data_IF_353556882530
#
_entry.id   IF_353556882530
#
_cell.length_a   1.000
_cell.length_b   1.000
_cell.length_c   1.000
_cell.angle_alpha   90.00
_cell.angle_beta   90.00
_cell.angle_gamma   90.00
#
_symmetry.space_group_name_H-M   'P 1'
#
loop_
_entity.id
_entity.type
_entity.pdbx_description
1 polymer ?
#
# COMPACT_ATOMS: atom_id res chain seq x y z
N UNK A 1 -1.81 10.10 -4.37
CA UNK A 1 -2.51 10.02 -2.78
C UNK A 1 -2.88 8.54 -2.51
N UNK A 2 -2.94 7.95 -1.38
CA UNK A 2 -3.17 6.57 -1.49
C UNK A 2 -4.14 6.29 -0.96
N UNK A 3 -5.44 5.46 -2.14
CA UNK A 3 -6.36 5.05 -1.51
C UNK A 3 -6.77 3.62 -1.23
N UNK A 4 -7.60 3.38 -0.68
CA UNK A 4 -8.29 1.69 -0.51
C UNK A 4 -8.51 1.09 -1.47
N UNK A 5 -7.38 -0.03 -1.76
CA UNK A 5 -7.50 -1.08 -2.70
C UNK A 5 -6.32 -0.51 -4.11
N UNK A 6 -5.58 0.53 -3.83
CA UNK A 6 -4.29 0.69 -4.16
C UNK A 6 -3.34 -0.35 -4.05
N UNK A 7 -2.80 -0.82 -5.18
CA UNK A 7 -1.44 -1.15 -5.06
C UNK A 7 -0.14 -0.33 -4.76
N UNK A 8 0.87 -0.65 -3.60
CA UNK A 8 1.77 0.02 -2.67
C UNK A 8 3.20 -1.00 -2.95
N UNK A 9 4.02 -0.03 -2.74
CA UNK A 9 5.75 -0.89 -2.28
C UNK A 9 5.59 -0.15 -0.96
N UNK A 10 6.11 -1.01 -0.22
CA UNK A 10 6.90 -0.45 1.28
C UNK A 10 8.38 -0.33 0.72
N UNK A 11 9.27 0.97 1.50
CA UNK A 11 11.01 0.40 1.78
C UNK A 11 11.41 -0.82 2.98
N UNK A 12 10.43 -1.12 3.80
CA UNK A 12 10.83 -1.86 4.49
C UNK A 12 11.18 -3.30 4.38
N UNK A 13 9.89 -3.85 3.16
CA UNK A 13 10.05 -5.02 2.86
C UNK A 13 9.49 -5.39 1.23
N UNK A 14 10.35 -5.95 0.40
CA UNK A 14 10.21 -6.62 -0.68
C UNK A 14 8.97 -6.83 -1.12
N UNK A 15 8.06 -6.68 -2.61
CA UNK A 15 6.93 -6.70 -2.24
C UNK A 15 5.81 -5.73 -2.66
N UNK A 16 4.71 -6.17 -3.66
CA UNK A 16 3.89 -5.53 -4.01
C UNK A 16 2.45 -5.68 -2.12
N UNK A 17 1.86 -4.63 -2.05
CA UNK A 17 0.80 -4.83 -1.02
C UNK A 17 -0.67 -4.04 -1.62
N UNK A 18 -1.42 -4.45 -1.19
CA UNK A 18 -2.63 -3.91 -1.60
C UNK A 18 -3.09 -2.72 -0.25
N UNK A 19 -3.87 -1.84 -0.42
CA UNK A 19 -4.48 -0.88 0.78
C UNK A 19 -5.60 -1.73 1.06
N UNK A 20 -5.42 -1.91 2.56
CA UNK A 20 -6.91 -2.45 3.15
C UNK A 20 -8.02 -1.51 4.09
N UNK A 21 -6.80 -0.85 4.68
CA UNK A 21 -7.50 0.30 5.63
C UNK A 21 -6.62 1.16 5.67
N UNK A 22 -7.19 2.62 6.35
CA UNK A 22 -6.24 4.09 6.47
C UNK A 22 -6.75 4.35 7.69
N UNK A 23 -6.48 4.71 8.81
CA UNK A 23 -6.42 5.42 9.83
C UNK A 23 -5.69 6.50 9.85
N UNK A 24 -6.18 7.81 9.49
CA UNK A 24 -5.20 9.02 9.14
C UNK A 24 -3.98 8.88 8.59
N UNK A 25 -2.67 8.66 9.79
CA UNK A 25 -1.25 8.32 8.48
C UNK A 25 -1.27 7.09 8.67
N UNK A 26 -1.62 6.26 9.43
CA UNK A 26 -1.38 5.11 9.30
C UNK A 26 -2.09 4.15 8.50
N UNK A 27 -1.79 2.81 7.68
CA UNK A 27 -2.00 2.17 6.72
C UNK A 27 -2.04 1.10 6.82
N UNK A 28 -2.85 0.48 6.56
CA UNK A 28 -3.45 -1.37 6.69
C UNK A 28 -3.11 -1.57 5.14
N UNK A 29 -2.06 -2.41 5.14
CA UNK A 29 -1.54 -3.51 3.60
C UNK A 29 -1.39 -4.24 3.90
N UNK A 30 -2.01 -5.11 2.85
CA UNK A 30 -1.70 -6.60 2.68
C UNK A 30 -1.54 -6.86 1.65
N UNK A 31 -0.55 -8.56 1.78
CA UNK A 31 0.16 -9.16 0.93
C UNK A 31 -0.86 -9.76 -0.01
N UNK A 32 -0.22 -10.62 -0.79
CA UNK A 32 -1.22 -11.35 -1.84
C UNK A 32 -1.05 -12.64 -1.06
N UNK A 33 -0.35 -13.00 -0.04
CA UNK A 33 -0.35 -14.18 0.75
C UNK A 33 -1.39 -13.89 2.35
N UNK A 34 -2.09 -12.79 1.83
CA UNK A 34 -2.93 -12.58 3.17
C UNK A 34 -2.18 -11.74 4.42
N UNK A 35 -0.94 -11.48 4.27
CA UNK A 35 -0.23 -11.03 5.83
C UNK A 35 -0.64 -9.39 5.59
N UNK A 36 -1.41 -9.12 6.72
CA UNK A 36 -1.49 -7.96 6.84
C UNK A 36 -0.55 -6.43 7.70
N UNK A 37 -0.18 -5.78 7.69
CA UNK A 37 0.34 -4.82 8.33
C UNK A 37 0.41 -3.62 8.31
N UNK A 38 0.79 -2.94 9.50
CA UNK A 38 0.19 -1.30 9.62
C UNK A 38 1.67 -0.26 9.10
N UNK A 39 1.78 0.34 8.68
CA UNK A 39 2.85 1.14 8.13
C UNK A 39 2.42 2.74 8.08
N UNK A 40 3.18 3.50 8.12
CA UNK A 40 2.84 5.07 8.10
C UNK A 40 2.71 5.18 6.38
N UNK A 41 1.64 6.08 6.23
CA UNK A 41 1.64 6.85 4.95
C UNK A 41 2.63 7.16 4.31
N UNK A 42 3.57 7.73 4.88
CA UNK A 42 5.01 8.32 4.45
C UNK A 42 6.03 7.03 3.94
N UNK A 43 5.86 6.12 4.38
CA UNK A 43 6.51 4.59 3.85
C UNK A 43 6.03 3.99 2.97
N UNK A 44 4.40 4.85 2.33
CA UNK A 44 4.19 3.88 1.30
C UNK A 44 4.45 4.64 -0.05
N UNK A 45 4.89 3.85 -0.81
CA UNK A 45 5.08 4.42 -2.57
C UNK A 45 3.63 3.79 -2.89
N UNK A 46 2.77 4.63 -3.79
CA UNK A 46 1.98 4.14 -4.77
C UNK A 46 2.64 3.82 -5.85
N UNK A 47 2.70 2.20 -6.47
CA UNK A 47 2.57 2.28 -7.73
C UNK A 47 1.69 2.47 -8.83
N UNK A 48 1.61 3.91 -9.40
CA UNK A 48 0.58 4.08 -10.34
C UNK A 48 1.06 3.09 -11.47
N UNK A 49 0.09 2.09 -11.54
CA UNK A 49 -0.57 2.01 -13.10
C UNK A 49 -0.50 2.94 -14.14
N UNK A 50 0.48 3.30 -14.61
CA UNK A 50 -0.03 4.07 -15.56
C UNK A 50 -1.20 4.32 -16.63
N UNK A 51 -2.49 4.72 -15.96
CA UNK A 51 -3.60 4.13 -17.24
C UNK A 51 -3.12 4.02 -18.78
N UNK A 52 -3.19 3.28 -19.94
CA UNK A 52 -2.88 3.21 -20.79
C UNK A 52 -3.89 4.69 -21.29
N UNK A 53 -2.92 5.53 -22.48
CA UNK A 53 -3.39 6.76 -22.92
C UNK A 53 -4.34 6.57 -23.97
#
# INVERSE_FOLDING_TARGET
MVRIGDTVVIMSAPGMFTVVAIDGQEVTIESAAGAQKIVLMQAVRTIAMAAPH
#
